data_IF_308532779580
#
_entry.id   IF_308532779580
#
_cell.length_a   1.000
_cell.length_b   1.000
_cell.length_c   1.000
_cell.angle_alpha   90.00
_cell.angle_beta   90.00
_cell.angle_gamma   90.00
#
_symmetry.space_group_name_H-M   'P 1'
#
loop_
_entity.id
_entity.type
_entity.pdbx_description
1 polymer ?
#
# COMPACT_ATOMS: atom_id res chain seq x y z
N UNK A 1 -4.69 21.74 -1.64
CA UNK A 1 -3.04 21.51 -1.47
C UNK A 1 -2.71 20.12 -1.41
N UNK A 2 -1.32 20.05 -2.36
CA UNK A 2 -0.95 18.74 -2.30
C UNK A 2 -0.33 18.43 -0.92
N UNK A 3 -0.06 17.32 -0.07
CA UNK A 3 0.06 17.17 1.28
C UNK A 3 1.69 16.77 1.24
N UNK A 4 2.71 17.16 2.62
CA UNK A 4 3.70 17.28 2.11
C UNK A 4 4.24 15.58 2.47
N UNK A 5 3.31 14.29 2.74
CA UNK A 5 3.83 13.32 3.32
C UNK A 5 4.08 11.82 2.07
N UNK A 6 5.08 11.25 2.27
CA UNK A 6 5.80 10.55 1.08
C UNK A 6 5.60 8.91 1.97
N UNK A 7 5.21 7.95 1.10
CA UNK A 7 5.30 6.36 1.43
C UNK A 7 5.82 6.11 0.47
N UNK A 8 6.11 4.72 1.44
CA UNK A 8 6.47 3.40 0.16
C UNK A 8 5.61 2.56 0.19
N UNK A 9 5.05 1.83 -1.03
CA UNK A 9 3.91 0.58 -1.34
C UNK A 9 4.67 -0.28 -1.84
N UNK A 10 4.83 -1.36 -1.02
CA UNK A 10 5.54 -2.81 -1.84
C UNK A 10 4.23 -4.07 -2.15
N UNK A 11 2.98 -3.71 -1.95
CA UNK A 11 2.14 -4.90 -2.31
C UNK A 11 0.68 -3.49 -2.69
N UNK A 12 -0.33 -4.14 -2.62
CA UNK A 12 -1.75 -3.84 -3.15
C UNK A 12 -1.63 -2.54 -3.27
N UNK A 13 -1.76 -1.55 -2.35
CA UNK A 13 -1.43 -0.05 -2.51
C UNK A 13 -0.46 0.38 -3.74
N UNK A 14 0.81 -0.32 -4.23
CA UNK A 14 1.14 -0.16 -5.56
C UNK A 14 0.18 -0.16 -6.80
N UNK A 15 -0.93 -0.65 -6.65
CA UNK A 15 -1.79 0.26 -7.62
C UNK A 15 -2.32 1.46 -7.07
N UNK A 16 -2.69 2.39 -8.13
CA UNK A 16 -3.37 3.85 -7.91
C UNK A 16 -4.79 3.59 -7.31
N UNK A 17 -5.10 2.69 -8.42
CA UNK A 17 -6.92 2.42 -8.06
C UNK A 17 -7.23 2.21 -6.74
N UNK A 18 -6.37 0.83 -5.91
CA UNK A 18 -6.37 0.89 -4.29
C UNK A 18 -5.97 1.77 -3.49
N UNK A 19 -5.03 2.30 -3.88
CA UNK A 19 -4.79 3.62 -2.47
C UNK A 19 -5.94 4.93 -3.19
N UNK A 20 -6.32 4.76 -4.09
CA UNK A 20 -7.69 6.05 -4.94
C UNK A 20 -9.08 5.61 -3.77
N UNK A 21 -9.25 4.46 -4.07
CA UNK A 21 -10.03 3.63 -3.11
C UNK A 21 -10.40 3.58 -1.58
N UNK A 22 -9.29 3.30 -1.42
CA UNK A 22 -8.96 3.46 0.15
C UNK A 22 -9.13 5.22 0.25
N UNK A 23 -8.33 5.98 0.02
CA UNK A 23 -8.35 7.32 0.32
C UNK A 23 -9.23 8.12 0.05
N UNK A 24 -9.94 7.85 -0.83
CA UNK A 24 -11.16 9.09 -1.66
C UNK A 24 -12.97 8.01 -1.67
N UNK A 25 -12.52 6.45 -1.01
CA UNK A 25 -14.00 5.82 -1.45
C UNK A 25 -14.36 5.34 -3.35
N UNK A 26 -12.97 6.13 -4.06
CA UNK A 26 -13.52 6.16 -5.37
C UNK A 26 -11.88 5.66 -6.29
N UNK A 27 -12.31 4.64 -7.03
CA UNK A 27 -11.15 4.14 -7.39
C UNK A 27 -10.41 4.90 -8.71
N UNK A 28 -11.27 5.93 -9.20
CA UNK A 28 -11.02 6.74 -10.24
C UNK A 28 -11.55 8.10 -9.88
N UNK A 29 -10.74 8.72 -9.14
CA UNK A 29 -11.25 10.03 -8.69
C UNK A 29 -11.31 11.16 -10.43
N UNK A 30 -11.62 12.40 -10.33
CA UNK A 30 -11.66 13.29 -11.07
C UNK A 30 -9.66 13.28 -11.39
N UNK A 31 -9.45 13.59 -12.56
CA UNK A 31 -8.30 13.73 -13.39
C UNK A 31 -7.28 14.97 -12.17
N UNK A 32 -7.86 16.06 -11.92
CA UNK A 32 -7.43 16.82 -10.95
C UNK A 32 -7.19 16.30 -9.62
N UNK A 33 -7.89 15.10 -8.91
CA UNK A 33 -6.79 14.72 -7.94
C UNK A 33 -5.93 14.08 -8.06
N UNK A 34 -5.98 12.79 -9.21
CA UNK A 34 -5.27 12.30 -9.55
C UNK A 34 -3.76 12.88 -9.42
N UNK A 35 -3.80 14.42 -10.22
CA UNK A 35 -2.62 14.99 -10.65
C UNK A 35 -1.74 15.49 -9.60
N UNK A 36 -2.58 15.13 -8.08
CA UNK A 36 -1.97 16.17 -6.66
C UNK A 36 -0.78 14.48 -6.29
N UNK A 37 -1.03 13.62 -6.78
CA UNK A 37 -0.28 12.55 -6.46
C UNK A 37 0.44 12.00 -7.10
N UNK A 38 1.86 11.51 -7.08
CA UNK A 38 2.84 11.58 -8.17
C UNK A 38 3.34 9.86 -7.33
N UNK A 39 3.35 8.39 -8.52
CA UNK A 39 3.71 7.25 -7.98
C UNK A 39 5.08 7.04 -8.65
N UNK A 40 6.02 6.79 -8.47
CA UNK A 40 7.62 6.67 -8.81
C UNK A 40 7.68 5.16 -8.35
N UNK A 41 8.18 4.64 -8.80
CA UNK A 41 9.52 2.84 -9.17
C UNK A 41 10.31 3.51 -7.95
N UNK A 42 10.26 2.82 -6.87
CA UNK A 42 11.63 2.80 -6.13
C UNK A 42 12.43 1.15 -5.82
N UNK A 43 13.11 1.12 -4.65
CA UNK A 43 13.66 0.09 -4.10
C UNK A 43 13.57 0.32 -2.50
N UNK A 44 13.61 -0.76 -1.93
CA UNK A 44 13.62 -0.42 -0.56
C UNK A 44 14.68 -1.13 -0.05
N UNK A 45 15.84 -1.03 -0.30
CA UNK A 45 17.26 -2.21 1.03
C UNK A 45 17.11 -2.41 2.11
N UNK A 46 17.39 -3.77 2.63
CA UNK A 46 17.50 -4.27 3.81
C UNK A 46 16.31 -5.14 4.39
N UNK A 47 15.14 -5.18 3.26
CA UNK A 47 14.05 -5.78 3.92
C UNK A 47 13.73 -7.07 2.59
N UNK A 48 12.70 -8.03 2.79
CA UNK A 48 12.15 -8.88 2.45
C UNK A 48 10.96 -8.77 2.05
N UNK A 49 10.48 -9.46 1.26
CA UNK A 49 8.48 -9.12 0.85
C UNK A 49 8.49 -11.19 0.54
N UNK A 50 7.44 -11.04 1.56
CA UNK A 50 6.77 -12.49 1.51
C UNK A 50 4.98 -12.49 1.69
N UNK A 51 4.81 -13.41 0.93
CA UNK A 51 3.42 -14.00 1.16
C UNK A 51 3.19 -13.62 2.75
N UNK A 52 1.75 -13.12 2.94
CA UNK A 52 1.02 -13.53 4.56
C UNK A 52 0.27 -14.81 4.11
N UNK A 53 0.64 -15.48 5.22
CA UNK A 53 -0.32 -17.27 5.17
C UNK A 53 -1.99 -16.55 5.37
N UNK A 54 -2.12 -17.48 4.54
CA UNK A 54 -3.96 -17.58 4.11
C UNK A 54 -4.40 -15.98 4.01
N UNK A 55 -3.57 -15.05 3.33
CA UNK A 55 -4.14 -13.73 2.64
C UNK A 55 -3.62 -13.42 1.12
N UNK A 56 -4.28 -12.44 0.79
CA UNK A 56 -3.61 -11.96 -0.18
C UNK A 56 -2.72 -11.36 -0.60
N UNK A 57 -2.36 -10.23 0.44
CA UNK A 57 -1.42 -9.20 0.57
C UNK A 57 -0.12 -9.59 1.04
N UNK A 58 1.20 -8.67 0.69
CA UNK A 58 2.09 -9.12 1.06
C UNK A 58 2.55 -8.14 2.52
N UNK A 59 3.78 -8.96 3.23
CA UNK A 59 4.51 -8.03 4.50
C UNK A 59 6.31 -7.97 3.79
N UNK A 60 6.69 -6.95 4.68
CA UNK A 60 7.98 -6.60 4.59
C UNK A 60 8.44 -7.25 5.75
N UNK A 61 9.44 -7.41 6.43
CA UNK A 61 10.28 -7.69 7.39
C UNK A 61 11.56 -7.30 6.65
N UNK A 62 12.56 -6.99 8.19
CA UNK A 62 14.32 -6.71 7.59
C UNK A 62 14.57 -7.64 7.51
N UNK A 63 15.63 -7.78 6.44
CA UNK A 63 16.66 -8.72 6.16
C UNK A 63 17.53 -8.22 5.61
N UNK A 64 19.27 -8.13 5.90
CA UNK A 64 19.97 -8.02 5.55
C UNK A 64 20.90 -8.32 3.96
N UNK A 65 21.08 -7.81 3.39
CA UNK A 65 21.69 -7.71 1.75
C UNK A 65 20.16 -8.21 0.60
N UNK A 66 18.58 -7.84 1.21
CA UNK A 66 17.57 -8.22 0.40
C UNK A 66 17.39 -6.88 -0.41
N UNK A 67 16.53 -6.28 -1.27
CA UNK A 67 15.38 -5.49 -1.40
C UNK A 67 14.41 -5.77 -1.78
N UNK A 68 12.99 -4.39 -1.40
CA UNK A 68 12.01 -4.77 -1.83
C UNK A 68 12.05 -3.79 -3.46
N UNK A 69 11.52 -4.23 -4.36
CA UNK A 69 10.66 -3.14 -5.54
C UNK A 69 9.50 -2.85 -4.98
N UNK A 70 9.38 -1.68 -4.88
CA UNK A 70 7.75 -0.89 -4.67
C UNK A 70 7.77 0.16 -5.56
N UNK A 71 6.79 1.27 -4.87
CA UNK A 71 6.17 2.65 -5.37
C UNK A 71 6.45 3.27 -4.30
N UNK A 72 7.65 4.57 -5.01
CA UNK A 72 7.20 5.50 -3.99
C UNK A 72 6.02 6.78 -4.28
N UNK A 73 5.18 7.05 -3.56
CA UNK A 73 4.26 8.05 -3.26
C UNK A 73 4.66 9.02 -3.19
N UNK A 74 4.05 10.36 -3.27
CA UNK A 74 3.95 11.72 -2.84
C UNK A 74 2.51 12.35 -2.94
N UNK A 75 2.42 13.22 -2.40
CA UNK A 75 1.49 14.44 -2.08
C UNK A 75 0.10 13.88 -1.04
N UNK A 76 1.06 13.03 -0.24
CA UNK A 76 -0.25 12.70 0.97
C UNK A 76 -0.27 13.63 1.93
N UNK A 77 -1.80 13.81 2.14
CA UNK A 77 -1.90 14.56 2.87
C UNK A 77 -2.01 13.88 4.54
N UNK A 78 -2.46 14.87 5.68
CA UNK A 78 -2.64 14.13 7.15
C UNK A 78 -3.71 12.75 6.86
N UNK A 79 -4.85 13.23 6.38
CA UNK A 79 -6.04 12.59 5.91
C UNK A 79 -5.75 11.45 5.15
N UNK A 80 -4.90 11.65 4.17
CA UNK A 80 -4.54 9.92 3.51
C UNK A 80 -4.06 8.92 4.89
N UNK A 81 -3.00 9.74 5.08
CA UNK A 81 -1.96 9.04 5.88
C UNK A 81 -2.76 8.16 7.28
N UNK A 82 -3.73 8.71 8.01
CA UNK A 82 -4.91 8.40 8.73
C UNK A 82 -6.00 7.14 8.06
N UNK A 83 -6.02 7.21 7.29
CA UNK A 83 -6.48 6.17 5.92
C UNK A 83 -6.03 5.13 5.73
N UNK A 84 -4.50 5.78 5.54
CA UNK A 84 -3.50 4.69 5.43
C UNK A 84 -3.35 3.40 6.88
N UNK A 85 -3.44 4.43 8.02
CA UNK A 85 -3.04 3.86 8.86
C UNK A 85 -4.35 2.82 9.29
N UNK A 86 -5.39 2.98 8.98
CA UNK A 86 -6.75 2.42 9.23
C UNK A 86 -6.67 1.09 8.63
N UNK A 87 -6.67 1.49 7.25
CA UNK A 87 -6.67 0.39 6.42
C UNK A 87 -5.47 -0.78 6.30
N UNK A 88 -4.52 -0.20 7.11
CA UNK A 88 -3.50 -1.65 7.56
C UNK A 88 -3.29 -2.18 8.95
N UNK A 89 -3.95 -1.18 9.54
CA UNK A 89 -4.45 -1.69 11.02
C UNK A 89 -3.30 -1.94 11.82
N UNK A 90 -3.89 -2.91 12.85
CA UNK A 90 -2.89 -3.23 14.17
C UNK A 90 -1.46 -4.58 13.29
N UNK A 91 -1.69 -5.04 12.51
CA UNK A 91 -1.15 -5.79 11.75
C UNK A 91 0.26 -5.62 11.04
N UNK A 92 0.39 -4.07 10.52
CA UNK A 92 1.70 -3.36 10.65
C UNK A 92 1.80 -2.36 11.37
N UNK A 93 3.18 -1.80 11.22
CA UNK A 93 3.66 -0.85 11.93
C UNK A 93 3.99 0.11 10.99
N UNK A 94 3.99 1.62 11.02
CA UNK A 94 4.84 2.45 10.01
C UNK A 94 5.95 2.70 10.56
N UNK A 95 6.99 2.90 10.10
CA UNK A 95 8.09 3.18 10.17
C UNK A 95 8.62 3.89 8.97
N UNK A 96 9.53 5.28 9.61
CA UNK A 96 10.39 5.84 8.21
C UNK A 96 11.46 5.04 8.34
N UNK A 97 11.78 4.87 7.18
CA UNK A 97 12.66 4.32 5.85
C UNK A 97 13.04 5.34 4.58
N UNK A 98 14.54 4.78 4.21
CA UNK A 98 14.96 5.32 3.10
C UNK A 98 15.23 4.55 1.77
N UNK A 99 14.54 4.98 0.89
CA UNK A 99 14.16 4.44 -0.35
C UNK A 99 14.99 4.97 -1.84
N UNK A 100 15.61 4.24 -2.69
CA UNK A 100 16.01 4.81 -3.72
C UNK A 100 15.00 4.63 -4.66
N UNK A 101 14.96 6.15 -5.63
CA UNK A 101 13.76 6.27 -7.08
C UNK A 101 14.43 5.96 -7.92
N UNK A 102 13.99 4.25 -8.82
CA UNK A 102 14.25 4.26 -9.90
C UNK A 102 13.78 5.27 -11.10
N UNK A 103 15.37 5.40 -11.77
CA UNK A 103 14.86 6.55 -13.15
C UNK A 103 13.99 5.79 -14.16
N UNK A 104 13.31 6.73 -14.87
CA UNK A 104 12.48 6.77 -16.02
C UNK A 104 12.77 5.34 -16.82
N UNK A 105 13.94 4.92 -16.90
CA UNK A 105 14.58 3.14 -17.77
C UNK A 105 14.47 2.31 -16.69
N UNK A 106 14.33 2.08 -15.66
CA UNK A 106 14.27 1.04 -14.41
C UNK A 106 15.76 0.61 -13.82
N UNK A 107 16.31 1.45 -14.57
CA UNK A 107 18.27 1.37 -14.01
C UNK A 107 18.50 1.57 -12.69
N UNK A 108 19.09 0.55 -11.58
CA UNK A 108 18.80 0.51 -9.85
C UNK A 108 19.95 1.05 -9.78
N UNK A 109 21.06 2.20 -11.19
CA UNK A 109 22.35 2.43 -10.90
C UNK A 109 22.19 4.13 -10.70
N UNK A 110 21.82 4.79 -9.35
CA UNK A 110 22.59 6.10 -8.85
C UNK A 110 20.66 6.84 -8.73
N UNK A 111 19.52 6.12 -7.97
CA UNK A 111 18.72 6.52 -8.04
C UNK A 111 18.91 7.50 -6.97
N UNK A 112 18.29 8.59 -6.86
CA UNK A 112 18.11 9.68 -5.22
C UNK A 112 17.38 8.38 -4.28
N UNK A 113 17.92 8.69 -3.26
CA UNK A 113 17.24 8.38 -1.88
C UNK A 113 16.55 9.17 -1.60
N UNK A 114 15.35 8.80 -0.72
CA UNK A 114 13.97 9.79 -0.40
C UNK A 114 13.53 9.03 0.90
N UNK A 115 13.38 10.25 1.97
CA UNK A 115 12.26 9.02 3.16
C UNK A 115 11.14 9.42 3.05
N UNK A 116 11.06 7.95 2.83
CA UNK A 116 9.12 7.73 2.80
C UNK A 116 8.65 7.01 4.23
N UNK A 117 7.54 6.85 4.64
CA UNK A 117 6.80 5.58 5.79
C UNK A 117 6.56 4.58 5.19
N UNK A 118 6.88 4.05 6.09
CA UNK A 118 6.25 2.01 5.00
C UNK A 118 5.67 1.38 6.18
N UNK A 119 4.78 0.63 5.99
CA UNK A 119 4.20 -0.28 6.49
C UNK A 119 5.04 -1.86 6.81
N UNK A 120 5.81 -2.10 8.01
CA UNK A 120 6.35 -3.37 8.06
C UNK A 120 5.68 -4.23 8.91
N UNK A 121 5.63 -5.79 8.40
CA UNK A 121 4.61 -6.89 8.84
C UNK A 121 4.89 -6.86 10.46
N UNK A 122 4.37 -6.97 11.40
CA UNK A 122 4.41 -7.18 12.90
C UNK A 122 5.03 -8.50 13.40
N UNK A 123 3.97 -9.65 12.27
CA UNK A 123 4.01 -11.16 12.41
C UNK A 123 4.61 -11.95 11.91
N UNK A 124 5.98 -11.83 11.62
CA UNK A 124 7.01 -12.87 10.96
C UNK A 124 6.69 -13.68 11.15
N UNK A 125 5.88 -14.42 11.77
CA UNK A 125 5.71 -16.56 12.28
C UNK A 125 4.61 -16.13 11.14
N UNK A 126 3.80 -15.59 10.90
CA UNK A 126 2.33 -15.48 9.93
C UNK A 126 2.95 -15.52 8.60
N UNK A 127 4.08 -15.53 7.70
CA UNK A 127 4.97 -15.22 6.85
C UNK A 127 5.27 -16.53 6.35
N UNK A 128 4.80 -16.61 5.20
CA UNK A 128 5.17 -17.74 4.31
C UNK A 128 6.58 -17.49 3.58
N UNK A 129 7.75 -18.53 3.16
CA UNK A 129 9.24 -18.63 2.50
C UNK A 129 8.67 -18.18 1.13
N UNK A 130 7.43 -18.28 0.25
CA UNK A 130 7.41 -17.72 -0.69
C UNK A 130 7.10 -16.12 -0.79
N UNK A 131 8.14 -15.12 -1.93
CA UNK A 131 7.85 -14.48 -2.49
C UNK A 131 6.79 -13.49 -3.22
N UNK A 132 6.06 -12.89 -2.84
CA UNK A 132 4.90 -12.56 -3.38
C UNK A 132 4.74 -11.89 -4.78
N UNK A 133 4.50 -12.25 -5.67
CA UNK A 133 4.02 -11.73 -6.75
C UNK A 133 3.33 -10.43 -7.17
N UNK A 134 3.87 -9.69 -7.54
CA UNK A 134 2.69 -8.36 -7.99
C UNK A 134 2.06 -8.40 -9.13
N UNK A 135 2.60 -9.03 -10.29
CA UNK A 135 1.90 -9.35 -11.62
C UNK A 135 0.56 -10.18 -11.75
N UNK A 136 1.01 -11.58 -10.79
CA UNK A 136 0.11 -12.32 -10.11
C UNK A 136 -1.06 -11.84 -9.91
N UNK A 137 -1.08 -10.38 -8.44
CA UNK A 137 -1.90 -9.98 -7.64
C UNK A 137 -2.59 -9.15 -8.92
N UNK A 138 -2.26 -8.35 -9.64
CA UNK A 138 -2.66 -7.16 -11.06
C UNK A 138 -3.48 -8.26 -11.75
N UNK A 139 -3.46 -9.66 -12.15
CA UNK A 139 -4.19 -10.44 -12.84
C UNK A 139 -5.09 -11.02 -12.29
N UNK A 140 -4.91 -11.80 -11.57
CA UNK A 140 -5.87 -11.89 -10.77
C UNK A 140 -6.91 -11.85 -9.32
N UNK A 141 -6.82 -10.49 -8.89
CA UNK A 141 -7.48 -10.34 -7.50
C UNK A 141 -7.08 -8.75 -8.22
N UNK A 142 -6.79 -7.94 -8.83
CA UNK A 142 -7.15 -6.69 -9.05
C UNK A 142 -8.75 -6.10 -8.95
N UNK A 143 -9.41 -6.70 -9.72
CA UNK A 143 -11.40 -6.50 -9.99
C UNK A 143 -11.91 -6.71 -8.88
N UNK A 144 -11.49 -7.94 -8.05
CA UNK A 144 -12.05 -7.48 -6.13
C UNK A 144 -11.64 -6.87 -5.48
N UNK A 145 -10.16 -6.93 -5.59
CA UNK A 145 -9.71 -5.34 -4.25
C UNK A 145 -10.54 -4.07 -5.10
N UNK A 146 -10.42 -3.94 -6.04
CA UNK A 146 -11.48 -2.19 -6.69
C UNK A 146 -12.80 -2.20 -6.40
N UNK A 147 -13.87 -4.03 -6.31
CA UNK A 147 -14.73 -3.51 -6.04
C UNK A 147 -15.07 -3.72 -5.14
N UNK A 148 -14.20 -3.74 -3.59
CA UNK A 148 -14.51 -4.10 -2.49
C UNK A 148 -15.38 -2.57 -2.31
N UNK A 149 -16.12 -2.50 -1.81
CA UNK A 149 -16.42 -0.90 -1.07
C UNK A 149 -15.14 -1.07 0.17
N UNK A 150 -14.32 -0.27 0.29
CA UNK A 150 -13.43 0.09 2.04
C UNK A 150 -14.10 1.29 2.38
N UNK A 151 -15.43 1.49 1.66
CA UNK A 151 -16.50 2.15 2.77
C UNK A 151 -16.70 1.82 4.57
N UNK A 152 -16.17 0.97 4.62
CA UNK A 152 -16.21 0.41 6.03
C UNK A 152 -15.37 0.72 6.86
N UNK A 153 -13.98 1.88 6.33
CA UNK A 153 -13.05 2.06 7.36
C UNK A 153 -13.43 3.88 7.49
N UNK A 154 -14.75 4.22 7.00
CA UNK A 154 -15.07 5.35 7.64
C UNK A 154 -16.56 4.63 8.87
N UNK A 155 -15.67 4.43 10.05
CA UNK A 155 -16.38 3.57 11.03
C UNK A 155 -18.09 4.41 11.29
N UNK A 156 -18.81 4.08 10.58
CA UNK A 156 -20.35 3.83 10.50
C UNK A 156 -21.16 2.69 11.10
N UNK A 157 -20.85 1.73 12.10
CA UNK A 157 -21.83 1.13 13.07
C UNK A 157 -22.55 1.54 12.47
N UNK A 158 -23.06 0.87 11.35
CA UNK A 158 -24.79 0.98 10.96
C UNK A 158 -25.41 -0.54 11.44
N UNK A 159 -25.79 -0.62 13.14
CA UNK A 159 -26.44 -1.40 13.75
C UNK A 159 -27.71 -1.62 12.89
N UNK A 160 -28.14 -2.34 12.21
CA UNK A 160 -29.84 -2.91 12.02
C UNK A 160 -29.50 -4.36 11.97
N UNK A 161 -30.15 -5.03 13.26
CA UNK A 161 -30.84 -6.37 13.40
C UNK A 161 -32.13 -5.55 13.51
N UNK A 162 -32.82 -5.61 12.28
CA UNK A 162 -34.31 -6.24 12.27
C UNK A 162 -34.66 -6.46 10.41
N UNK A 163 -35.38 -7.02 9.52
CA UNK A 163 -36.52 -8.07 10.57
C UNK A 163 -36.61 -8.87 9.08
N UNK A 164 -36.70 -10.28 10.03
CA UNK A 164 -36.81 -11.68 8.73
C UNK A 164 -38.81 -11.53 9.09
N UNK A 165 -39.11 -11.44 7.78
CA UNK A 165 -40.34 -12.41 8.04
C UNK A 165 -41.79 -12.00 8.90
N UNK A 166 -42.53 -11.34 8.13
CA UNK A 166 -43.94 -12.39 8.37
C UNK A 166 -44.81 -11.61 7.60
#
# INVERSE_FOLDING_TARGET
MSGEYTAFFYGTLMAPEIFFSVCFGDPSPPKVIRELYTFTAAILDGYCRHCVQLADYPGIIPEQGRSVRGVYATGLTDANMEKLDHFEGSEYERVQVQVRLLGRKGDDAGGEEKKASVYVFRHPDDLERAEWDFEAFRRDKMESWTRQRWDYIDGTVDDDVRNGAV
#
